data_IF_330250149889
#
_entry.id   IF_330250149889
#
_cell.length_a   1.000
_cell.length_b   1.000
_cell.length_c   1.000
_cell.angle_alpha   90.00
_cell.angle_beta   90.00
_cell.angle_gamma   90.00
#
_symmetry.space_group_name_H-M   'P 1'
#
loop_
_entity.id
_entity.type
_entity.pdbx_description
1 polymer ?
#
# COMPACT_ATOMS: atom_id res chain seq x y z
N UNK A 1 -12.46 -7.50 1.81
CA UNK A 1 -12.32 -6.84 3.44
C UNK A 1 -11.66 -6.82 4.04
N UNK A 2 -10.93 -6.26 4.82
CA UNK A 2 -9.77 -6.47 5.84
C UNK A 2 -10.10 -6.15 7.20
N UNK A 3 -9.81 -6.69 8.01
CA UNK A 3 -10.14 -5.87 9.25
C UNK A 3 -9.31 -6.65 10.66
N UNK A 4 -8.88 -5.56 11.16
CA UNK A 4 -7.96 -5.69 12.36
C UNK A 4 -8.65 -5.50 14.08
N UNK A 5 -8.47 -6.55 14.96
CA UNK A 5 -9.04 -6.40 16.14
C UNK A 5 -7.96 -6.35 17.12
N UNK A 6 -7.98 -5.32 17.67
CA UNK A 6 -7.38 -4.61 19.20
C UNK A 6 -5.87 -5.92 18.90
N UNK A 7 -5.37 -5.05 17.74
CA UNK A 7 -3.54 -5.46 17.58
C UNK A 7 -3.00 -4.88 18.32
N UNK A 8 -1.90 -5.44 19.03
CA UNK A 8 -0.67 -5.44 19.41
C UNK A 8 0.84 -5.97 19.18
N UNK A 9 1.51 -5.38 19.10
CA UNK A 9 2.73 -5.61 18.88
C UNK A 9 3.79 -4.86 19.93
N UNK A 10 4.92 -6.31 20.21
CA UNK A 10 6.09 -5.67 21.07
C UNK A 10 6.81 -6.48 20.50
N UNK A 11 8.10 -5.90 20.03
CA UNK A 11 9.24 -6.49 19.82
C UNK A 11 10.39 -6.17 20.57
N UNK A 12 10.86 -6.91 21.12
CA UNK A 12 12.27 -7.03 21.93
C UNK A 12 11.73 -6.61 23.10
N UNK A 13 10.72 -6.24 24.03
CA UNK A 13 9.83 -5.52 25.03
C UNK A 13 9.71 -4.47 24.47
N UNK A 14 9.66 -3.62 23.76
CA UNK A 14 9.64 -2.72 23.23
C UNK A 14 8.00 -2.66 22.48
N UNK A 15 6.92 -2.02 23.11
CA UNK A 15 5.49 -2.07 22.28
C UNK A 15 5.76 -1.12 21.16
N UNK A 16 5.66 -1.77 19.91
CA UNK A 16 5.37 -0.84 19.03
C UNK A 16 3.85 -0.37 17.91
N UNK A 17 2.87 -1.30 19.21
CA UNK A 17 1.45 -1.28 18.47
C UNK A 17 0.88 -1.69 19.80
N UNK A 18 -0.49 -0.94 19.73
CA UNK A 18 -1.31 -0.81 21.39
C UNK A 18 -2.77 -0.79 21.11
N UNK A 19 -3.61 -1.90 20.90
CA UNK A 19 -4.96 -1.84 20.86
C UNK A 19 -5.28 -1.29 19.35
N UNK A 20 -5.00 -1.93 17.87
CA UNK A 20 -5.11 -1.44 16.70
C UNK A 20 -6.34 -1.60 16.30
N UNK A 21 -7.48 -1.42 16.12
CA UNK A 21 -8.51 -2.27 15.27
C UNK A 21 -9.13 -0.98 14.17
N UNK A 22 -9.04 -1.44 13.12
CA UNK A 22 -9.15 -0.75 11.82
C UNK A 22 -10.14 -1.61 11.05
N UNK A 23 -10.57 -1.19 10.27
CA UNK A 23 -11.15 -1.72 9.02
C UNK A 23 -11.62 -1.31 7.39
N UNK A 24 -10.89 -1.92 6.82
CA UNK A 24 -10.30 -1.30 5.34
C UNK A 24 -11.49 -1.95 4.54
N UNK A 25 -12.45 -1.24 3.88
CA UNK A 25 -13.27 -1.80 2.67
C UNK A 25 -13.04 -2.58 1.87
N UNK A 26 -13.85 -2.88 1.16
CA UNK A 26 -12.97 -3.78 -0.35
C UNK A 26 -12.97 -3.04 -1.37
N UNK A 27 -12.28 -2.65 -1.73
CA UNK A 27 -12.57 -2.23 -3.54
C UNK A 27 -11.91 -0.44 -2.45
N UNK A 28 -11.05 -0.13 -1.98
CA UNK A 28 -11.41 1.24 -1.05
C UNK A 28 -9.65 1.01 -0.89
N UNK A 29 -9.34 2.42 -0.79
CA UNK A 29 -8.21 3.07 -0.27
C UNK A 29 -8.49 3.40 0.94
N UNK A 30 -6.92 3.27 1.60
CA UNK A 30 -7.10 3.53 3.07
C UNK A 30 -5.52 4.25 3.31
N UNK A 31 -6.00 5.35 3.49
CA UNK A 31 -4.02 5.88 3.72
C UNK A 31 -3.84 5.93 5.40
N UNK A 32 -2.58 5.22 5.64
CA UNK A 32 -2.42 5.32 6.95
C UNK A 32 -0.92 6.44 7.22
N UNK A 33 -1.79 7.63 7.89
CA UNK A 33 -1.07 8.92 8.27
C UNK A 33 -0.07 8.72 9.61
N UNK A 34 0.54 9.60 9.86
CA UNK A 34 1.06 10.01 11.40
C UNK A 34 2.52 10.64 11.05
N UNK A 35 2.88 11.15 12.30
CA UNK A 35 4.79 10.98 12.35
C UNK A 35 5.82 9.96 12.48
N UNK A 36 7.00 9.86 11.95
CA UNK A 36 7.54 8.94 12.32
C UNK A 36 7.42 8.09 13.23
N UNK A 37 7.90 6.83 13.54
CA UNK A 37 7.68 6.24 14.50
C UNK A 37 6.03 5.84 15.09
N UNK A 38 5.34 6.05 14.76
CA UNK A 38 3.91 5.83 14.96
C UNK A 38 3.25 4.49 14.91
N UNK A 39 3.89 3.88 14.01
CA UNK A 39 3.38 2.29 13.96
C UNK A 39 3.00 2.32 13.07
N UNK A 40 2.97 2.91 11.43
CA UNK A 40 2.15 2.73 10.23
C UNK A 40 3.50 1.23 9.83
N UNK A 41 4.31 1.54 9.15
CA UNK A 41 5.11 0.49 9.05
C UNK A 41 4.98 -1.08 9.42
N UNK A 42 4.79 -0.80 11.16
CA UNK A 42 4.54 -2.23 11.69
C UNK A 42 3.28 -2.56 11.86
N UNK A 43 2.66 -1.98 11.61
CA UNK A 43 0.90 -2.83 11.21
C UNK A 43 0.68 -2.91 9.94
N UNK A 44 1.79 -2.69 8.96
CA UNK A 44 1.04 -2.97 7.86
C UNK A 44 2.04 -4.77 7.46
N UNK A 45 3.08 -4.85 8.42
CA UNK A 45 3.84 -5.94 8.78
C UNK A 45 3.34 -6.60 9.25
N UNK A 46 2.30 -6.48 10.46
CA UNK A 46 1.61 -7.60 10.87
C UNK A 46 0.30 -7.72 10.36
N UNK A 47 -0.14 -6.97 9.20
CA UNK A 47 -1.09 -7.43 8.11
C UNK A 47 -0.65 -8.50 7.17
N UNK A 48 0.38 -7.94 6.78
CA UNK A 48 1.01 -8.88 6.05
C UNK A 48 1.68 -10.69 6.10
N UNK A 49 1.43 -10.33 7.56
CA UNK A 49 1.86 -11.47 8.43
C UNK A 49 3.46 -12.03 8.25
N UNK A 50 4.00 -10.61 8.05
CA UNK A 50 5.61 -10.83 8.34
C UNK A 50 5.63 -10.30 10.32
N UNK A 51 4.96 -9.95 10.79
CA UNK A 51 5.61 -10.04 12.20
C UNK A 51 3.98 -10.71 12.69
N UNK A 52 4.30 -11.82 13.17
CA UNK A 52 3.51 -12.13 14.57
C UNK A 52 2.92 -11.19 15.30
N UNK A 53 1.56 -10.87 15.66
CA UNK A 53 1.06 -9.75 16.18
C UNK A 53 1.27 -10.66 17.74
N UNK A 54 1.11 -9.45 18.41
CA UNK A 54 1.37 -10.37 20.31
C UNK A 54 0.11 -10.69 20.72
N UNK A 55 -0.90 -9.62 20.15
CA UNK A 55 -2.25 -9.77 20.83
C UNK A 55 -3.16 -9.40 19.26
N UNK A 56 -4.73 -9.54 20.17
CA UNK A 56 -5.75 -9.59 18.63
C UNK A 56 -5.19 -10.34 17.52
N UNK A 57 -5.99 -9.96 16.64
CA UNK A 57 -6.26 -10.95 15.07
C UNK A 57 -6.40 -9.81 13.98
N UNK A 58 -5.75 -10.75 12.82
CA UNK A 58 -6.01 -9.97 11.25
C UNK A 58 -7.02 -10.73 10.88
N UNK A 59 -8.23 -9.82 9.94
CA UNK A 59 -9.07 -10.93 9.46
C UNK A 59 -9.01 -10.84 8.07
N UNK A 60 -9.35 -11.21 7.07
CA UNK A 60 -9.67 -11.53 5.68
C UNK A 60 -10.45 -11.75 5.23
N UNK A 61 -11.44 -11.30 4.59
CA UNK A 61 -12.78 -11.85 4.25
C UNK A 61 -13.58 -12.94 5.12
N UNK A 62 -13.49 -12.29 6.46
CA UNK A 62 -14.04 -13.31 6.85
C UNK A 62 -13.36 -14.66 7.79
N UNK A 63 -11.80 -14.92 7.10
CA UNK A 63 -11.15 -15.63 7.76
C UNK A 63 -10.15 -15.37 8.46
N UNK A 64 -9.21 -15.16 9.44
CA UNK A 64 -8.37 -15.42 9.88
C UNK A 64 -7.35 -15.30 8.77
N UNK A 65 -6.09 -14.41 9.06
CA UNK A 65 -5.12 -14.59 8.62
C UNK A 65 -4.23 -15.36 8.47
N UNK A 66 -4.09 -16.19 9.84
CA UNK A 66 -3.19 -17.31 10.02
C UNK A 66 -3.47 -18.89 9.24
N UNK A 67 -4.89 -18.22 9.12
CA UNK A 67 -5.85 -19.58 8.66
C UNK A 67 -5.45 -19.82 7.05
N UNK A 68 -4.75 -18.83 6.42
CA UNK A 68 -4.80 -18.81 4.85
C UNK A 68 -3.69 -20.09 4.40
N UNK A 69 -3.65 -20.51 3.46
CA UNK A 69 -1.96 -20.97 3.30
C UNK A 69 -1.36 -20.36 2.72
N UNK A 70 -0.05 -20.24 3.00
CA UNK A 70 1.08 -19.30 2.06
C UNK A 70 0.91 -18.88 0.52
N UNK A 71 0.60 -20.31 -0.24
CA UNK A 71 0.58 -19.80 -1.93
C UNK A 71 -0.91 -19.18 -2.26
N UNK A 72 -1.89 -19.55 -1.78
CA UNK A 72 -3.16 -18.67 -1.14
C UNK A 72 -2.80 -17.47 -1.30
N UNK A 73 -2.59 -17.13 0.05
CA UNK A 73 -2.40 -15.49 0.34
C UNK A 73 -1.67 -14.80 -0.60
N UNK A 74 -0.76 -15.66 -1.05
CA UNK A 74 0.68 -14.78 -1.63
C UNK A 74 -0.31 -14.66 -3.19
N UNK A 75 -0.99 -14.99 -3.61
CA UNK A 75 -2.01 -14.87 -4.63
C UNK A 75 -2.96 -14.15 -4.89
N UNK A 76 -3.09 -13.72 -3.49
CA UNK A 76 -4.53 -12.45 -3.08
C UNK A 76 -3.85 -11.15 -2.50
N UNK A 77 -2.19 -11.45 -1.84
CA UNK A 77 -2.22 -10.19 -1.18
C UNK A 77 -0.57 -9.42 -1.57
N UNK A 78 -0.78 -8.72 -1.98
CA UNK A 78 0.78 -8.18 -2.49
C UNK A 78 1.36 -7.03 -1.40
N UNK A 79 3.02 -6.77 -1.67
CA UNK A 79 3.26 -5.89 -0.39
C UNK A 79 4.84 -5.42 -1.07
N UNK A 80 4.36 -4.12 -1.12
CA UNK A 80 5.26 -2.90 -1.54
C UNK A 80 6.19 -2.87 -0.38
N UNK A 81 7.27 -2.89 0.42
CA UNK A 81 8.15 -2.60 1.14
C UNK A 81 8.51 -1.04 1.41
N UNK A 82 8.80 -0.24 2.46
CA UNK A 82 9.45 0.99 2.02
C UNK A 82 11.09 0.96 1.78
N UNK A 83 11.60 -0.15 1.74
CA UNK A 83 12.88 -0.64 1.16
C UNK A 83 13.01 -1.86 0.44
N UNK A 84 13.43 -2.39 -0.79
CA UNK A 84 13.47 -3.42 -1.30
C UNK A 84 15.13 -3.50 -2.01
N UNK A 85 16.25 -4.39 -1.11
CA UNK A 85 17.01 -4.48 -1.43
C UNK A 85 17.87 -5.66 -2.87
N UNK A 86 18.41 -5.51 -3.77
CA UNK A 86 18.14 -7.01 -4.45
C UNK A 86 19.70 -6.81 -4.82
N UNK A 87 20.59 -7.23 -4.77
CA UNK A 87 21.81 -7.24 -4.64
C UNK A 87 22.15 -8.07 -6.17
N UNK A 88 21.04 -9.06 -6.63
CA UNK A 88 21.54 -9.88 -8.41
C UNK A 88 21.15 -8.98 -9.54
N UNK A 89 21.73 -9.40 -10.32
CA UNK A 89 21.90 -8.96 -11.91
C UNK A 89 21.03 -9.53 -12.36
N UNK A 90 19.77 -8.73 -11.94
CA UNK A 90 18.49 -9.38 -12.85
C UNK A 90 18.52 -8.09 -13.79
N UNK A 91 17.32 -8.28 -14.77
CA UNK A 91 16.86 -7.23 -15.58
C UNK A 91 15.51 -6.98 -14.97
N UNK A 92 15.10 -5.50 -15.18
CA UNK A 92 13.66 -5.21 -14.43
C UNK A 92 12.45 -6.51 -15.06
N UNK A 93 12.55 -7.02 -15.85
CA UNK A 93 11.53 -8.15 -16.57
C UNK A 93 11.59 -9.10 -15.67
N UNK A 94 12.55 -9.49 -15.19
CA UNK A 94 13.25 -10.88 -14.32
C UNK A 94 12.87 -10.91 -13.07
N UNK A 95 13.05 -9.52 -12.52
CA UNK A 95 12.33 -8.97 -10.83
C UNK A 95 10.79 -9.07 -11.03
N UNK A 96 10.08 -8.53 -11.91
CA UNK A 96 8.81 -8.31 -11.74
C UNK A 96 8.05 -10.35 -12.17
N UNK A 97 9.04 -10.83 -13.05
CA UNK A 97 8.58 -12.16 -13.19
C UNK A 97 8.61 -12.93 -11.81
N UNK A 98 9.29 -12.46 -10.64
CA UNK A 98 9.93 -13.14 -9.69
C UNK A 98 8.32 -13.16 -8.58
N UNK A 99 7.37 -12.30 -8.66
CA UNK A 99 5.90 -12.20 -8.41
C UNK A 99 4.77 -13.28 -8.97
N UNK A 100 5.37 -14.25 -10.35
CA UNK A 100 4.40 -14.78 -10.85
C UNK A 100 4.90 -16.32 -10.47
N UNK A 101 5.64 -16.34 -8.96
CA UNK A 101 6.50 -17.82 -8.85
C UNK A 101 4.52 -18.29 -8.10
N UNK A 102 3.94 -17.78 -7.18
CA UNK A 102 2.77 -18.41 -6.49
C UNK A 102 2.03 -18.38 -7.90
N UNK A 103 1.84 -18.41 -9.18
CA UNK A 103 0.63 -18.51 -10.22
C UNK A 103 1.26 -19.92 -10.35
N UNK A 104 0.33 -20.50 -11.14
CA UNK A 104 0.31 -21.41 -12.54
C UNK A 104 -0.57 -20.86 -13.58
N UNK A 105 -0.10 -19.80 -14.16
CA UNK A 105 -1.16 -19.26 -15.38
C UNK A 105 -0.20 -19.59 -16.89
N UNK A 106 0.72 -19.60 -16.86
CA UNK A 106 1.54 -20.69 -17.93
C UNK A 106 2.30 -19.42 -18.49
N UNK A 107 3.37 -19.76 -19.04
CA UNK A 107 4.87 -18.72 -19.43
C UNK A 107 4.08 -17.37 -20.23
N UNK A 108 3.27 -17.36 -21.17
CA UNK A 108 2.85 -16.94 -22.49
C UNK A 108 2.45 -16.03 -21.84
N UNK A 109 1.21 -16.11 -20.78
CA UNK A 109 0.02 -15.72 -19.38
C UNK A 109 1.47 -14.80 -18.50
N UNK A 110 1.73 -15.27 -18.31
CA UNK A 110 3.09 -14.53 -17.44
C UNK A 110 3.82 -13.61 -17.95
N UNK A 111 3.86 -13.19 -19.22
CA UNK A 111 4.88 -12.88 -19.79
C UNK A 111 4.13 -11.32 -20.37
N UNK A 112 2.94 -11.68 -20.85
CA UNK A 112 1.99 -10.70 -21.46
C UNK A 112 1.45 -9.93 -19.74
N UNK A 113 1.32 -10.39 -18.44
CA UNK A 113 0.89 -9.78 -17.01
C UNK A 113 2.40 -9.00 -17.15
N UNK A 114 3.51 -9.32 -16.68
CA UNK A 114 4.97 -8.84 -16.76
C UNK A 114 4.53 -7.69 -17.91
N UNK A 115 4.49 -7.42 -18.83
CA UNK A 115 4.85 -6.16 -19.78
C UNK A 115 3.81 -5.40 -19.83
N UNK A 116 2.40 -6.09 -19.16
CA UNK A 116 1.27 -5.29 -18.91
C UNK A 116 1.44 -4.13 -17.49
N UNK A 117 1.93 -5.09 -16.72
CA UNK A 117 2.68 -4.26 -15.15
C UNK A 117 3.51 -3.41 -15.39
N UNK A 118 4.97 -3.48 -16.25
CA UNK A 118 5.76 -2.69 -16.77
C UNK A 118 5.14 -1.33 -17.64
N UNK A 119 4.38 -1.36 -18.14
CA UNK A 119 3.72 -0.64 -19.14
C UNK A 119 2.67 0.27 -18.19
N UNK A 120 1.72 0.02 -17.75
CA UNK A 120 1.23 0.42 -16.23
C UNK A 120 1.87 1.70 -15.81
N UNK A 121 3.27 1.77 -14.83
CA UNK A 121 4.00 2.19 -14.34
C UNK A 121 5.47 2.84 -14.65
N UNK A 122 5.04 3.22 -16.02
CA UNK A 122 5.89 3.53 -17.07
C UNK A 122 7.28 2.82 -17.07
N UNK A 123 7.90 2.02 -17.45
CA UNK A 123 8.98 0.94 -17.04
C UNK A 123 9.04 0.55 -18.01
N UNK A 124 8.14 -0.03 -19.04
CA UNK A 124 8.58 -0.89 -20.12
C UNK A 124 9.51 -0.87 -21.06
N UNK A 125 10.66 0.36 -20.94
CA UNK A 125 11.73 0.96 -21.76
C UNK A 125 13.11 0.30 -20.44
N UNK A 126 13.05 0.12 -19.98
CA UNK A 126 13.79 -0.67 -18.75
C UNK A 126 13.64 -2.00 -18.67
N UNK A 127 12.66 -2.92 -18.97
CA UNK A 127 12.55 -4.53 -19.64
C UNK A 127 13.92 -4.89 -19.50
N UNK A 128 15.19 -4.90 -20.58
CA UNK A 128 16.30 -5.46 -20.40
C UNK A 128 17.01 -5.03 -19.73
N UNK A 129 17.07 -4.16 -19.34
CA UNK A 129 18.53 -3.10 -17.86
C UNK A 129 18.40 -4.32 -17.03
N UNK A 130 19.86 -3.64 -16.65
CA UNK A 130 20.01 -4.44 -14.92
C UNK A 130 19.24 -3.81 -13.77
N UNK A 131 18.66 -4.51 -12.85
CA UNK A 131 18.25 -3.94 -12.06
C UNK A 131 19.13 -2.95 -11.01
N UNK A 132 20.00 -3.19 -10.56
CA UNK A 132 21.16 -2.89 -10.09
C UNK A 132 21.38 -1.57 -10.56
N UNK A 133 21.74 -1.23 -11.76
CA UNK A 133 21.93 -0.02 -12.68
C UNK A 133 21.06 1.30 -12.52
N UNK A 134 19.63 1.12 -12.52
CA UNK A 134 18.72 1.57 -12.51
C UNK A 134 18.87 2.61 -10.64
N UNK A 135 18.07 3.91 -11.23
CA UNK A 135 17.68 4.99 -10.53
C UNK A 135 16.74 4.82 -9.74
N UNK A 136 16.62 5.20 -8.42
CA UNK A 136 15.94 4.59 -7.09
C UNK A 136 14.70 4.86 -7.09
N UNK A 137 14.14 6.03 -8.35
CA UNK A 137 12.54 5.70 -8.48
C UNK A 137 12.35 4.82 -9.97
N UNK A 138 13.41 4.60 -10.75
CA UNK A 138 13.23 3.27 -11.53
C UNK A 138 13.35 2.36 -10.60
N UNK A 139 13.74 1.61 -9.58
CA UNK A 139 13.83 0.23 -8.74
C UNK A 139 12.62 0.43 -7.97
N UNK A 140 11.62 1.75 -8.14
CA UNK A 140 10.53 1.46 -7.15
C UNK A 140 9.33 1.21 -8.07
N UNK A 141 9.63 1.78 -9.29
CA UNK A 141 8.50 1.85 -10.65
C UNK A 141 8.40 0.22 -10.80
N UNK A 142 9.84 -0.60 -10.70
CA UNK A 142 9.68 -2.08 -11.06
C UNK A 142 9.16 -2.83 -10.07
N UNK A 143 9.85 -2.24 -8.88
CA UNK A 143 8.74 -2.66 -7.77
C UNK A 143 7.49 -2.76 -7.79
N UNK A 144 6.98 -1.42 -7.84
CA UNK A 144 5.46 -1.24 -8.33
C UNK A 144 4.67 -2.12 -9.16
N UNK A 145 5.13 -1.99 -10.32
CA UNK A 145 5.13 -3.46 -11.49
C UNK A 145 5.15 -4.99 -11.14
N UNK A 146 5.98 -5.29 -9.85
CA UNK A 146 6.54 -6.25 -9.44
C UNK A 146 4.90 -6.97 -8.64
N UNK A 147 4.37 -5.77 -7.61
CA UNK A 147 3.59 -5.87 -6.82
C UNK A 147 2.01 -6.41 -7.11
N UNK A 148 1.97 -5.26 -8.13
CA UNK A 148 0.94 -5.12 -9.37
C UNK A 148 0.85 -6.58 -10.15
N UNK A 149 1.72 -7.40 -11.00
CA UNK A 149 1.79 -8.36 -11.56
C UNK A 149 1.54 -9.57 -10.22
N UNK A 150 1.86 -9.10 -8.95
CA UNK A 150 1.48 -10.50 -7.98
C UNK A 150 -0.18 -10.70 -7.92
N UNK A 151 -0.96 -9.64 -8.14
CA UNK A 151 -2.43 -9.14 -7.97
C UNK A 151 -3.45 -9.45 -9.16
N UNK A 152 -2.19 -9.14 -10.21
CA UNK A 152 -2.95 -9.24 -11.69
C UNK A 152 -4.35 -9.24 -11.92
N UNK A 153 -4.57 -11.30 -12.05
CA UNK A 153 -5.94 -11.07 -12.13
C UNK A 153 -6.87 -10.72 -11.19
N UNK A 154 -6.81 -9.98 -9.87
CA UNK A 154 -7.69 -8.88 -9.00
C UNK A 154 -7.88 -8.07 -9.60
N UNK A 155 -7.21 -7.35 -10.12
CA UNK A 155 -7.15 -6.23 -11.11
C UNK A 155 -7.90 -6.07 -12.26
N UNK A 156 -7.84 -7.08 -13.28
CA UNK A 156 -8.49 -7.07 -14.43
C UNK A 156 -10.27 -8.20 -14.13
N UNK A 157 -10.43 -9.09 -13.59
CA UNK A 157 -11.80 -9.77 -13.64
C UNK A 157 -12.64 -9.38 -12.80
N UNK A 158 -12.61 -7.98 -11.74
CA UNK A 158 -13.50 -7.67 -10.83
C UNK A 158 -13.80 -8.57 -9.83
N UNK A 159 -12.87 -9.61 -9.58
CA UNK A 159 -13.09 -10.90 -8.53
C UNK A 159 -14.03 -10.37 -7.40
N UNK A 160 -15.17 -11.52 -6.89
CA UNK A 160 -16.08 -11.31 -5.82
C UNK A 160 -14.97 -11.25 -4.77
N UNK A 161 -14.03 -12.17 -4.51
CA UNK A 161 -12.78 -11.46 -3.59
C UNK A 161 -12.32 -10.69 -3.35
N UNK A 162 -11.87 -10.12 -4.21
CA UNK A 162 -10.89 -8.69 -4.20
C UNK A 162 -9.19 -9.39 -4.06
N UNK A 163 -8.45 -8.40 -4.27
CA UNK A 163 -7.36 -8.89 -3.53
C UNK A 163 -6.96 -7.33 -2.75
N UNK A 164 -5.99 -7.73 -1.76
CA UNK A 164 -5.13 -6.67 -0.73
C UNK A 164 -3.80 -6.12 -1.94
N UNK A 165 -3.38 -4.69 -1.38
CA UNK A 165 -2.15 -4.79 -2.13
C UNK A 165 -1.56 -3.60 -0.78
N UNK A 166 -0.56 -4.11 -0.05
CA UNK A 166 -0.19 -3.07 1.15
C UNK A 166 1.00 -2.29 0.27
N UNK A 167 0.94 -0.74 0.40
CA UNK A 167 2.20 -0.01 0.33
C UNK A 167 2.37 0.60 1.24
N UNK A 168 4.49 0.44 1.31
CA UNK A 168 4.72 1.32 2.29
C UNK A 168 5.37 2.85 1.66
N UNK A 169 4.99 3.82 1.73
CA UNK A 169 5.99 4.67 1.09
C UNK A 169 5.79 4.67 -0.13
N UNK A 170 5.19 4.43 -1.12
CA UNK A 170 5.42 4.14 -2.18
C UNK A 170 5.87 5.16 -3.13
N UNK A 171 5.33 6.37 -2.74
CA UNK A 171 5.96 8.19 -3.38
C UNK A 171 7.25 8.58 -3.17
N UNK A 172 7.38 7.64 -2.53
CA UNK A 172 9.23 8.34 -1.62
C UNK A 172 10.01 8.93 -2.73
N UNK A 173 10.03 8.08 -3.89
CA UNK A 173 11.60 8.35 -4.76
C UNK A 173 10.62 8.84 -6.10
N UNK A 174 9.25 9.42 -5.81
CA UNK A 174 8.87 10.02 -7.30
C UNK A 174 8.84 10.88 -7.35
N UNK A 175 9.13 11.37 -8.55
CA UNK A 175 8.59 12.97 -9.15
C UNK A 175 7.20 13.32 -9.05
N UNK A 176 6.83 14.31 -9.45
CA UNK A 176 5.38 14.72 -9.81
C UNK A 176 4.79 14.43 -10.56
N UNK A 177 5.17 13.51 -11.78
CA UNK A 177 4.69 12.89 -12.75
C UNK A 177 4.10 11.33 -12.20
N UNK A 178 4.90 10.88 -11.77
CA UNK A 178 5.12 9.43 -11.07
C UNK A 178 4.06 9.44 -9.78
N UNK A 179 3.83 10.46 -9.26
CA UNK A 179 2.85 10.59 -7.94
C UNK A 179 1.94 10.41 -8.44
N UNK A 180 1.11 11.27 -9.44
CA UNK A 180 0.06 11.42 -9.81
C UNK A 180 -0.25 9.98 -10.73
N UNK A 181 0.62 9.49 -11.34
CA UNK A 181 0.51 7.97 -12.16
C UNK A 181 -0.30 6.84 -10.82
N UNK A 182 0.72 7.08 -9.86
CA UNK A 182 0.53 6.23 -8.70
C UNK A 182 -0.79 6.37 -8.30
N UNK A 183 -1.24 7.54 -8.36
CA UNK A 183 -2.33 7.99 -7.70
C UNK A 183 -3.45 7.15 -8.30
N UNK A 184 -3.90 7.07 -10.55
CA UNK A 184 -4.51 7.07 -10.90
C UNK A 184 -4.62 5.51 -11.07
N UNK A 185 -3.31 4.68 -10.50
CA UNK A 185 -3.77 3.31 -10.76
C UNK A 185 -4.16 2.94 -9.40
N UNK A 186 -3.62 3.15 -8.15
CA UNK A 186 -4.56 3.00 -7.24
C UNK A 186 -5.59 3.24 -7.19
N UNK A 187 -6.21 4.36 -7.58
CA UNK A 187 -8.12 4.18 -7.92
C UNK A 187 -8.44 3.66 -9.12
N UNK A 188 -7.49 3.26 -9.80
CA UNK A 188 -8.30 1.97 -10.97
C UNK A 188 -7.96 0.89 -10.47
N UNK A 189 -7.06 0.23 -9.65
CA UNK A 189 -7.24 -0.73 -9.12
C UNK A 189 -8.29 -1.07 -7.96
N UNK A 190 -8.16 0.22 -7.00
CA UNK A 190 -9.88 -0.06 -6.30
C UNK A 190 -10.80 -0.33 -6.85
N UNK A 191 -11.45 0.46 -7.94
CA UNK A 191 -12.48 0.65 -8.35
C UNK A 191 -13.10 -0.77 -9.19
N UNK A 192 -11.47 -1.89 -9.57
CA UNK A 192 -11.56 -2.92 -9.54
C UNK A 192 -11.54 -3.92 -8.67
N UNK A 193 -11.99 -3.34 -7.62
CA UNK A 193 -11.96 -4.41 -6.21
C UNK A 193 -11.00 -4.51 -5.41
N UNK A 194 -9.99 -4.18 -5.56
CA UNK A 194 -9.03 -4.43 -4.96
C UNK A 194 -8.16 -3.62 -3.66
N UNK A 195 -8.39 -4.00 -2.50
CA UNK A 195 -8.00 -3.26 -1.02
C UNK A 195 -6.81 -2.57 -1.02
N UNK A 196 -6.67 -1.44 -1.03
CA UNK A 196 -5.41 -0.77 -1.13
C UNK A 196 -4.87 -0.17 0.25
N UNK A 197 -3.81 -0.31 0.87
CA UNK A 197 -3.80 0.20 2.47
C UNK A 197 -2.27 0.62 1.84
N UNK A 198 -2.20 2.18 2.37
CA UNK A 198 -0.62 2.61 1.65
C UNK A 198 -0.10 3.63 2.83
N UNK A 199 0.69 3.43 3.40
CA UNK A 199 1.81 4.33 4.48
C UNK A 199 1.84 5.89 3.25
N UNK A 200 1.57 6.84 3.90
CA UNK A 200 1.75 8.08 3.28
C UNK A 200 2.37 9.35 4.19
N UNK A 201 3.13 10.13 3.57
CA UNK A 201 3.13 11.24 4.55
C UNK A 201 2.72 12.81 4.19
N UNK A 202 2.35 12.72 2.69
CA UNK A 202 1.67 14.01 2.09
C UNK A 202 0.40 13.60 2.28
N UNK A 203 -0.27 14.89 3.19
CA UNK A 203 -1.56 14.47 3.31
C UNK A 203 -2.69 15.04 2.15
N UNK A 204 -1.58 15.97 1.33
CA UNK A 204 -2.60 16.34 0.04
C UNK A 204 -2.44 15.36 -0.72
N UNK A 205 -1.34 14.56 -0.99
CA UNK A 205 -1.38 12.98 -2.24
C UNK A 205 -2.46 12.52 -1.40
N UNK A 206 -2.58 11.75 -0.38
CA UNK A 206 -3.81 11.53 0.52
C UNK A 206 -4.93 11.47 0.44
N UNK A 207 -5.09 13.30 0.13
CA UNK A 207 -6.55 13.61 0.06
C UNK A 207 -7.04 13.56 -1.50
N UNK A 208 -5.71 13.37 -1.91
CA UNK A 208 -6.34 13.04 -3.77
C UNK A 208 -6.86 11.49 -3.79
N UNK A 209 -6.32 10.61 -3.53
CA UNK A 209 -6.49 9.22 -3.81
C UNK A 209 -7.20 8.49 -2.47
N UNK A 210 -7.35 8.85 -0.98
CA UNK A 210 -7.91 7.89 -0.48
C UNK A 210 -9.39 8.46 -0.16
N UNK A 211 -9.93 7.02 -0.16
CA UNK A 211 -11.60 6.97 0.86
C UNK A 211 -11.68 7.37 1.96
N UNK A 212 -10.08 6.52 3.11
CA UNK A 212 -10.66 6.53 4.20
C UNK A 212 -9.11 7.62 4.98
N UNK A 213 -8.70 7.64 5.77
CA UNK A 213 -8.17 8.13 6.64
C UNK A 213 -7.94 7.31 7.77
N UNK A 214 -6.80 6.51 8.54
CA UNK A 214 -6.08 5.97 10.01
C UNK A 214 -5.21 6.89 10.28
N UNK A 215 -5.49 7.59 11.64
CA UNK A 215 -4.36 8.40 11.67
C UNK A 215 -3.86 8.03 13.12
N UNK A 216 -2.17 7.68 12.88
CA UNK A 216 -1.90 6.65 14.05
C UNK A 216 -0.64 8.02 15.04
N UNK A 217 -0.59 7.72 15.82
CA UNK A 217 0.59 8.12 16.87
C UNK A 217 0.66 7.24 18.14
N UNK A 218 1.89 7.71 18.51
CA UNK A 218 2.99 6.38 19.18
C UNK A 218 2.11 4.91 19.63
N UNK A 219 1.78 4.15 18.20
CA UNK A 219 1.07 2.74 17.92
C UNK A 219 0.01 2.75 18.67
N UNK A 220 -0.70 3.64 18.29
CA UNK A 220 -2.06 3.84 18.30
C UNK A 220 -2.90 4.03 17.37
N UNK A 221 -4.20 3.76 17.05
CA UNK A 221 -4.90 4.74 16.58
C UNK A 221 -6.20 5.73 16.82
N UNK A 222 -5.48 6.70 16.27
CA UNK A 222 -6.15 8.23 17.15
C UNK A 222 -7.48 8.41 16.51
N UNK A 223 -7.86 8.59 14.76
CA UNK A 223 -9.07 8.55 14.15
C UNK A 223 -8.68 8.10 12.97
N UNK A 224 -10.10 7.55 12.33
CA UNK A 224 -10.54 6.93 11.37
C UNK A 224 -11.41 6.84 10.62
N UNK A 225 -11.80 7.29 9.49
CA UNK A 225 -12.70 8.35 8.87
C UNK A 225 -12.76 8.56 7.58
N UNK A 226 -13.19 9.30 7.08
CA UNK A 226 -13.54 9.72 5.28
C UNK A 226 -12.36 11.11 5.64
N UNK A 227 -11.64 10.91 4.42
CA UNK A 227 -10.87 12.37 4.40
C UNK A 227 -11.31 13.65 4.06
N UNK A 228 -12.36 13.99 4.20
CA UNK A 228 -13.08 15.32 4.70
C UNK A 228 -13.52 15.35 6.29
N UNK A 229 -13.96 14.33 6.95
CA UNK A 229 -13.86 14.04 8.09
C UNK A 229 -12.85 14.05 9.26
N UNK A 230 -12.01 13.83 8.41
CA UNK A 230 -10.56 13.99 9.12
C UNK A 230 -9.33 14.94 8.97
N UNK A 231 -8.94 15.27 7.64
CA UNK A 231 -8.31 16.35 7.19
C UNK A 231 -9.02 17.61 7.89
N UNK A 232 -9.10 18.25 9.40
CA UNK A 232 -9.10 19.16 9.77
C UNK A 232 -7.86 19.94 10.94
N UNK A 233 -7.78 21.37 10.90
CA UNK A 233 -6.78 22.15 11.34
C UNK A 233 -6.49 21.23 12.48
N UNK A 234 -8.13 21.20 13.14
CA UNK A 234 -7.76 20.79 14.38
C UNK A 234 -7.17 18.62 14.79
N UNK A 235 -7.48 18.11 13.59
CA UNK A 235 -6.18 16.77 13.63
C UNK A 235 -5.18 16.89 13.40
N UNK A 236 -4.76 17.61 12.46
CA UNK A 236 -3.42 18.44 11.60
C UNK A 236 -2.68 18.53 13.29
N UNK A 237 -3.28 19.35 13.96
CA UNK A 237 -2.70 19.83 15.54
C UNK A 237 -2.43 18.64 16.06
N UNK A 238 -3.55 18.03 16.30
CA UNK A 238 -3.56 16.86 17.15
C UNK A 238 -2.04 15.62 17.24
N UNK A 239 -1.94 15.37 15.15
CA UNK A 239 -1.34 14.11 15.12
C UNK A 239 -0.47 14.75 14.79
N UNK A 240 -0.02 15.92 14.36
CA UNK A 240 1.74 16.51 14.02
C UNK A 240 2.39 17.93 14.91
N UNK A 241 1.01 18.14 15.96
CA UNK A 241 1.28 19.69 16.22
C UNK A 241 2.12 20.47 15.68
N UNK A 242 1.36 20.86 14.58
CA UNK A 242 1.73 21.68 13.23
C UNK A 242 0.20 22.68 13.40
N UNK A 243 0.42 23.97 13.24
CA UNK A 243 -0.94 24.54 12.66
C UNK A 243 -0.91 24.55 11.23
N UNK A 244 -2.23 24.19 10.89
CA UNK A 244 -2.12 24.49 9.31
C UNK A 244 -3.76 24.67 8.82
N UNK A 245 -3.95 25.43 7.80
CA UNK A 245 -5.13 26.00 7.56
C UNK A 245 -5.79 24.24 6.41
N UNK A 246 -6.95 24.73 6.54
CA UNK A 246 -8.10 23.14 5.42
C UNK A 246 -8.80 24.05 4.74
N UNK A 247 -8.05 24.46 3.19
CA UNK A 247 -9.40 24.51 2.17
C UNK A 247 -9.25 23.88 1.61
N UNK A 248 -10.37 24.20 0.57
CA UNK A 248 -10.69 23.23 -1.32
C UNK A 248 -9.92 23.59 -2.01
N UNK A 249 -9.62 22.55 -2.67
CA UNK A 249 -8.37 22.59 -4.08
C UNK A 249 -9.88 23.18 -4.83
N UNK A 250 -9.22 24.22 -5.46
CA UNK A 250 -10.18 25.01 -6.52
C UNK A 250 -10.51 24.14 -7.83
N UNK A 251 -10.05 22.83 -8.36
CA UNK A 251 -10.40 22.27 -9.21
C UNK A 251 -11.02 21.12 -8.70
N UNK A 252 -10.73 20.35 -8.12
CA UNK A 252 -11.78 19.38 -7.57
C UNK A 252 -12.30 19.05 -6.52
N UNK A 253 -12.57 20.31 -5.46
CA UNK A 253 -13.11 20.34 -3.99
C UNK A 253 -12.34 19.55 -2.93
N UNK A 254 -11.26 18.44 -3.32
CA UNK A 254 -10.82 18.22 -2.57
C UNK A 254 -9.95 18.68 -0.89
N UNK A 255 -10.03 18.16 0.13
CA UNK A 255 -9.42 19.25 0.96
C UNK A 255 -7.67 19.60 0.55
N UNK A 256 -7.50 20.57 1.04
CA UNK A 256 -6.08 21.14 0.44
C UNK A 256 -5.50 21.18 1.69
N UNK A 257 -4.59 21.01 2.33
CA UNK A 257 -3.99 21.37 3.31
C UNK A 257 -2.81 22.71 2.95
N UNK A 258 -2.38 23.84 3.45
CA UNK A 258 -1.58 25.00 3.56
C UNK A 258 -1.22 25.09 5.27
N UNK A 259 0.94 24.98 4.98
CA UNK A 259 1.27 25.14 6.25
C UNK A 259 2.05 26.77 6.50
#
# INVERSE_FOLDING_TARGET
MLKTRSIGLNVAGVPLLNNISISCPKGSVTALMGPNGAGKTSLLRVISGEYKASQGTVDINGRGANDWARPEIAKFMAVLPQSSTLDFAFTAEEVVALSRTPHNTGLSRDLEIISSALSMVDASYLSDRSFVKLSGGEKQRVHLARVLAQIWEHCENQSSDGGILLLDEPSASFDLAHQIMLIEIVQKISTAGVTVIMVMHDLNLAAKCADQLVFMNSGECTAMGTVPELLTSEMIRKVYSVNAEVGLHPVDGTPLIII
#
